data_IF_779883595733
#
_entry.id   IF_779883595733
#
_cell.length_a   1.000
_cell.length_b   1.000
_cell.length_c   1.000
_cell.angle_alpha   90.00
_cell.angle_beta   90.00
_cell.angle_gamma   90.00
#
_symmetry.space_group_name_H-M   'P 1'
#
loop_
_entity.id
_entity.type
_entity.pdbx_description
1 polymer ?
#
# COMPACT_ATOMS: atom_id res chain seq x y z
N UNK A 1 -6.50 -17.16 9.36
CA UNK A 1 -5.42 -16.89 9.58
C UNK A 1 -4.78 -16.00 8.84
N UNK A 2 -4.89 -16.63 7.65
CA UNK A 2 -3.76 -15.73 6.70
C UNK A 2 -4.30 -14.64 5.62
N UNK A 3 -5.39 -14.38 6.24
CA UNK A 3 -6.09 -13.24 5.46
C UNK A 3 -5.46 -12.06 6.51
N UNK A 4 -5.68 -12.18 7.22
CA UNK A 4 -4.90 -10.99 8.84
C UNK A 4 -3.50 -10.80 8.78
N UNK A 5 -2.49 -12.26 8.16
CA UNK A 5 -1.36 -11.84 7.94
C UNK A 5 -0.64 -11.29 6.54
N UNK A 6 -1.96 -11.40 5.53
CA UNK A 6 -1.46 -10.35 4.22
C UNK A 6 -1.68 -8.95 4.45
N UNK A 7 -2.70 -9.22 5.28
CA UNK A 7 -3.64 -7.49 5.33
C UNK A 7 -2.01 -6.66 6.72
N UNK A 8 -1.85 -7.54 7.69
CA UNK A 8 -0.69 -6.99 8.64
C UNK A 8 0.37 -6.34 7.38
N UNK A 9 1.01 -7.34 6.66
CA UNK A 9 2.09 -7.17 5.70
C UNK A 9 2.19 -5.75 4.49
N UNK A 10 0.34 -6.18 4.16
CA UNK A 10 0.46 -4.76 3.16
C UNK A 10 0.37 -3.49 4.55
N UNK A 11 -0.31 -3.63 5.68
CA UNK A 11 -0.25 -2.56 6.60
C UNK A 11 1.25 -2.49 7.05
N UNK A 12 2.38 -3.05 7.11
CA UNK A 12 3.28 -3.03 7.64
C UNK A 12 4.21 -2.16 6.29
N UNK A 13 3.98 -3.10 5.13
CA UNK A 13 4.89 -2.53 4.27
C UNK A 13 3.85 -0.82 3.58
N UNK A 14 3.47 -0.35 3.74
CA UNK A 14 2.73 0.88 3.38
C UNK A 14 3.82 1.53 4.43
N UNK A 15 3.14 1.45 5.64
CA UNK A 15 4.07 2.17 7.27
C UNK A 15 5.50 2.16 6.36
N UNK A 16 6.37 1.38 6.04
CA UNK A 16 7.89 1.16 5.93
C UNK A 16 8.06 1.78 4.85
N UNK A 17 7.42 1.89 3.87
CA UNK A 17 7.56 2.80 2.36
C UNK A 17 7.07 4.60 2.68
N UNK A 18 6.31 4.47 3.54
CA UNK A 18 5.89 6.22 3.75
C UNK A 18 7.35 6.89 5.30
N UNK A 19 7.56 5.73 5.58
CA UNK A 19 8.86 6.29 6.76
C UNK A 19 9.87 6.24 6.28
N UNK A 20 10.67 5.44 5.24
CA UNK A 20 11.44 5.88 4.51
C UNK A 20 10.83 6.74 3.26
N UNK A 21 10.02 7.11 3.00
CA UNK A 21 9.42 8.42 1.85
C UNK A 21 9.89 9.49 2.49
N UNK A 22 9.36 9.37 3.75
CA UNK A 22 9.52 10.99 4.93
C UNK A 22 11.35 10.89 4.96
N UNK A 23 11.92 10.26 5.56
CA UNK A 23 12.95 9.96 5.87
C UNK A 23 13.79 10.73 4.79
N UNK A 24 13.91 9.90 3.57
CA UNK A 24 14.26 10.74 2.48
C UNK A 24 14.50 12.06 2.43
N UNK A 25 13.08 12.70 2.39
CA UNK A 25 12.17 13.34 1.89
C UNK A 25 12.76 14.67 3.39
N UNK A 26 12.46 14.41 4.49
CA UNK A 26 13.51 15.46 5.54
C UNK A 26 14.54 15.22 5.50
N UNK A 27 15.86 14.27 4.99
CA UNK A 27 17.34 14.29 4.77
C UNK A 27 17.56 15.23 3.54
N UNK A 28 16.73 15.02 2.76
CA UNK A 28 17.23 15.79 1.48
C UNK A 28 16.89 17.29 1.47
N UNK A 29 15.60 17.54 2.20
CA UNK A 29 15.07 19.20 1.69
C UNK A 29 14.54 19.63 2.73
N UNK A 30 14.65 19.05 4.25
CA UNK A 30 14.60 20.24 5.60
C UNK A 30 15.07 19.58 6.75
N UNK A 31 16.38 19.82 7.14
CA UNK A 31 17.24 19.86 7.59
C UNK A 31 16.37 19.59 9.27
N UNK A 32 15.15 20.91 9.20
CA UNK A 32 14.97 21.37 10.56
C UNK A 32 13.59 21.04 10.98
N UNK A 33 12.95 20.00 9.89
CA UNK A 33 11.57 19.55 10.32
C UNK A 33 11.51 19.12 11.27
N UNK A 34 10.61 19.11 12.08
CA UNK A 34 10.29 18.79 13.46
C UNK A 34 8.63 18.04 13.58
N UNK A 35 8.63 16.42 13.04
CA UNK A 35 7.83 15.75 13.42
C UNK A 35 7.14 16.00 14.70
N UNK A 36 5.86 16.71 14.86
CA UNK A 36 4.49 16.45 15.47
C UNK A 36 4.36 14.98 16.16
N UNK A 37 4.21 14.84 17.13
CA UNK A 37 3.80 13.71 18.01
C UNK A 37 2.35 13.38 17.09
N UNK A 38 1.33 14.41 17.00
CA UNK A 38 0.50 14.57 16.52
C UNK A 38 0.42 13.74 15.15
N UNK A 39 1.01 14.00 14.03
CA UNK A 39 1.23 13.51 12.50
C UNK A 39 1.79 11.90 12.81
N UNK A 40 2.46 11.46 13.98
CA UNK A 40 2.42 10.47 13.84
C UNK A 40 1.40 9.49 13.98
N UNK A 41 0.38 9.96 15.28
CA UNK A 41 -0.85 8.70 14.97
C UNK A 41 -1.46 9.22 14.21
N UNK A 42 -1.62 10.00 13.24
CA UNK A 42 -2.65 10.60 12.25
C UNK A 42 -2.03 9.66 10.77
N UNK A 43 -0.86 9.85 10.86
CA UNK A 43 -0.08 8.44 9.86
C UNK A 43 -0.70 7.33 9.96
N UNK A 44 -1.22 6.59 11.21
CA UNK A 44 -1.07 5.57 12.09
C UNK A 44 -2.44 4.93 11.32
N UNK A 45 -3.25 6.49 11.81
CA UNK A 45 -4.73 5.84 11.54
C UNK A 45 -5.05 5.82 10.39
N UNK A 46 -4.53 6.78 9.78
CA UNK A 46 -4.58 6.80 7.67
C UNK A 46 -4.09 5.58 7.10
N UNK A 47 -3.45 4.79 7.92
CA UNK A 47 -2.64 3.67 7.09
C UNK A 47 -3.68 2.28 7.69
N UNK A 48 -4.17 2.39 8.83
CA UNK A 48 -4.97 1.26 8.64
C UNK A 48 -6.53 1.69 8.16
N UNK A 49 -6.76 2.41 7.84
CA UNK A 49 -7.85 3.27 7.04
C UNK A 49 -7.79 2.60 5.82
N UNK A 50 -6.23 2.56 5.07
CA UNK A 50 -6.11 2.32 4.00
C UNK A 50 -5.54 0.56 4.04
N UNK A 51 -5.19 -0.14 4.97
CA UNK A 51 -5.36 -1.25 4.68
C UNK A 51 -6.69 -1.91 5.02
N UNK A 52 -7.98 -1.33 5.44
CA UNK A 52 -9.32 -1.87 5.34
C UNK A 52 -9.49 -1.50 4.39
N UNK A 53 -9.75 -0.55 3.85
CA UNK A 53 -10.10 -1.22 2.12
C UNK A 53 -9.48 -1.98 1.64
N UNK A 54 -8.37 -2.50 1.88
CA UNK A 54 -7.83 -3.92 1.43
C UNK A 54 -8.59 -4.95 1.51
N UNK A 55 -9.78 -5.21 2.88
CA UNK A 55 -10.36 -6.48 2.58
C UNK A 55 -12.04 -6.25 1.49
N UNK A 56 -11.83 -5.26 0.99
CA UNK A 56 -13.22 -4.68 0.09
C UNK A 56 -12.68 -5.55 -1.10
N UNK A 57 -11.57 -6.40 -1.54
CA UNK A 57 -10.89 -6.61 -2.47
C UNK A 57 -10.72 -8.44 -2.04
N UNK A 58 -11.24 -8.58 -1.05
CA UNK A 58 -11.04 -10.08 -0.58
C UNK A 58 -12.63 -10.75 -0.91
N UNK A 59 -12.78 -10.56 -2.35
CA UNK A 59 -14.04 -11.74 -2.56
C UNK A 59 -13.35 -12.47 -3.15
N UNK A 60 -13.42 -14.34 -2.93
CA UNK A 60 -13.02 -15.32 -3.18
C UNK A 60 -13.30 -16.04 -4.47
N UNK A 61 -13.93 -14.74 -5.09
CA UNK A 61 -13.91 -15.48 -6.64
C UNK A 61 -13.34 -15.63 -7.82
N UNK A 62 -13.25 -16.63 -8.78
CA UNK A 62 -12.14 -16.67 -9.81
C UNK A 62 -12.45 -15.77 -10.80
N UNK A 63 -11.78 -14.81 -10.80
CA UNK A 63 -12.13 -13.40 -11.53
C UNK A 63 -11.34 -13.62 -13.12
N UNK A 64 -12.25 -12.97 -14.04
CA UNK A 64 -11.04 -12.64 -15.45
C UNK A 64 -9.73 -11.58 -14.98
N UNK A 65 -9.23 -11.67 -15.85
CA UNK A 65 -8.03 -10.39 -15.88
C UNK A 65 -8.59 -8.96 -16.00
N UNK A 66 -9.78 -8.58 -16.62
CA UNK A 66 -10.11 -7.61 -16.56
C UNK A 66 -11.06 -7.18 -15.17
N UNK A 67 -11.62 -7.96 -14.49
CA UNK A 67 -12.41 -7.86 -13.39
C UNK A 67 -11.43 -7.77 -12.10
N UNK A 68 -9.78 -8.21 -12.32
CA UNK A 68 -8.76 -7.89 -11.72
C UNK A 68 -8.69 -6.00 -12.08
N UNK A 69 -7.87 -5.86 -13.30
CA UNK A 69 -7.72 -4.52 -13.47
C UNK A 69 -8.84 -3.61 -12.83
N UNK A 70 -10.19 -3.68 -13.06
CA UNK A 70 -11.23 -2.64 -13.26
C UNK A 70 -10.68 -2.82 -10.86
N UNK A 71 -10.71 -3.97 -10.28
CA UNK A 71 -10.36 -3.75 -9.19
C UNK A 71 -9.43 -3.20 -8.40
N UNK A 72 -8.00 -3.02 -9.17
CA UNK A 72 -6.60 -2.17 -8.75
C UNK A 72 -7.59 -0.38 -9.08
N UNK A 73 -8.17 0.01 -10.42
CA UNK A 73 -8.33 1.33 -10.44
C UNK A 73 -9.67 1.61 -9.31
N UNK A 74 -10.48 0.92 -8.73
CA UNK A 74 -11.02 1.21 -7.66
C UNK A 74 -10.63 1.41 -6.69
N UNK A 75 -9.74 0.79 -5.89
CA UNK A 75 -9.27 0.57 -5.27
C UNK A 75 -7.77 1.44 -5.16
N UNK A 76 -7.21 1.98 -6.34
CA UNK A 76 -6.32 3.36 -6.43
C UNK A 76 -7.64 4.38 -6.06
N UNK A 77 -8.38 4.24 -6.74
CA UNK A 77 -9.10 5.52 -6.27
C UNK A 77 -9.99 6.00 -4.82
N UNK A 78 -10.30 4.88 -4.48
CA UNK A 78 -10.40 4.78 -2.71
C UNK A 78 -9.42 5.55 -1.90
N UNK A 79 -7.98 4.44 -2.01
CA UNK A 79 -6.80 5.36 -1.62
C UNK A 79 -6.74 7.35 -1.72
N UNK A 80 -7.03 7.27 -3.18
CA UNK A 80 -6.96 8.57 -3.28
C UNK A 80 -7.77 9.52 -2.27
N UNK A 81 -8.83 9.06 -2.12
CA UNK A 81 -10.09 9.75 -1.44
C UNK A 81 -9.36 9.74 0.00
N UNK A 82 -9.30 8.42 0.78
CA UNK A 82 -9.09 8.17 1.92
C UNK A 82 -7.90 9.28 2.21
N UNK A 83 -6.74 9.57 1.25
CA UNK A 83 -5.64 10.14 1.61
C UNK A 83 -6.13 12.14 1.46
N UNK A 84 -6.86 12.05 0.33
CA UNK A 84 -7.26 13.74 -0.17
C UNK A 84 -8.30 14.12 1.31
N UNK A 85 -8.89 13.46 1.94
CA UNK A 85 -10.27 13.29 3.11
C UNK A 85 -9.58 13.65 3.80
N UNK A 86 -8.39 12.65 4.51
CA UNK A 86 -7.21 12.68 5.29
C UNK A 86 -6.77 13.79 5.15
N UNK A 87 -6.07 14.22 4.59
CA UNK A 87 -4.81 15.32 4.41
C UNK A 87 -5.68 16.67 4.56
N UNK A 88 -6.99 17.12 4.24
CA UNK A 88 -7.50 17.69 4.29
C UNK A 88 -8.20 18.11 5.76
N UNK A 89 -8.57 16.86 6.71
CA UNK A 89 -9.13 16.68 7.89
C UNK A 89 -8.51 16.95 8.90
N UNK A 90 -6.44 16.72 8.59
CA UNK A 90 -5.60 16.49 9.40
C UNK A 90 -4.87 18.19 9.55
N UNK A 91 -5.48 19.15 8.34
CA UNK A 91 -4.94 20.15 7.68
C UNK A 91 -3.19 20.20 7.03
N UNK A 92 -3.15 18.98 6.68
CA UNK A 92 -1.84 18.52 6.20
C UNK A 92 -1.98 19.47 4.46
N UNK A 93 -3.14 19.41 3.80
CA UNK A 93 -3.22 19.80 2.25
C UNK A 93 -4.17 20.85 2.40
N UNK A 94 -3.99 21.89 1.64
CA UNK A 94 -4.74 22.89 1.31
C UNK A 94 -5.36 22.60 -0.11
N UNK A 95 -6.98 22.63 0.16
CA UNK A 95 -7.47 22.13 -1.23
C UNK A 95 -7.58 22.91 -2.38
N UNK A 96 -7.24 24.64 -1.74
CA UNK A 96 -7.11 25.64 -2.54
C UNK A 96 -6.13 25.81 -3.77
N UNK A 97 -5.06 25.00 -3.87
CA UNK A 97 -4.07 24.49 -4.46
C UNK A 97 -4.05 23.29 -5.25
N UNK A 98 -4.08 23.46 -6.63
CA UNK A 98 -4.27 22.55 -7.55
C UNK A 98 -3.37 21.96 -7.90
N UNK A 99 -1.79 22.18 -7.39
CA UNK A 99 -0.65 21.98 -7.67
C UNK A 99 -0.23 20.73 -6.88
N UNK A 100 -0.16 21.34 -5.34
CA UNK A 100 0.05 20.32 -4.35
C UNK A 100 -0.56 19.07 -4.55
N UNK A 101 -1.88 19.19 -4.75
CA UNK A 101 -3.09 18.18 -4.96
C UNK A 101 -2.34 16.99 -6.12
N UNK A 102 -1.42 17.52 -7.30
CA UNK A 102 -1.23 17.11 -8.08
C UNK A 102 -0.10 16.01 -7.63
N UNK A 103 1.05 16.77 -7.36
CA UNK A 103 2.38 16.15 -6.50
C UNK A 103 1.84 14.96 -5.80
N UNK A 104 0.81 15.01 -4.81
CA UNK A 104 0.16 14.49 -3.71
C UNK A 104 -0.57 12.81 -4.18
N UNK A 105 -1.02 13.08 -5.83
CA UNK A 105 -1.61 11.96 -6.63
C UNK A 105 -0.58 11.22 -7.51
N UNK A 106 0.55 11.90 -8.05
CA UNK A 106 1.85 11.25 -8.53
C UNK A 106 2.33 10.57 -7.56
N UNK A 107 2.42 11.01 -6.15
CA UNK A 107 3.17 10.71 -4.89
C UNK A 107 2.69 9.29 -4.80
N UNK A 108 0.96 9.04 -4.79
CA UNK A 108 -0.11 7.98 -4.48
C UNK A 108 0.00 7.32 -5.03
N UNK A 109 0.74 7.29 -6.60
CA UNK A 109 0.14 6.73 -7.62
C UNK A 109 2.09 6.00 -7.82
N UNK A 110 2.85 6.45 -7.40
CA UNK A 110 4.16 6.06 -7.37
C UNK A 110 4.33 4.99 -6.26
N UNK A 111 3.92 5.08 -4.84
CA UNK A 111 3.99 4.12 -3.44
C UNK A 111 2.64 2.60 -4.06
N UNK A 112 2.19 3.76 -4.84
CA UNK A 112 0.73 2.14 -5.32
C UNK A 112 1.18 1.19 -6.29
N UNK A 113 1.93 1.37 -6.82
CA UNK A 113 2.89 0.92 -7.34
C UNK A 113 3.67 0.35 -7.50
N UNK A 114 4.67 0.49 -6.57
CA UNK A 114 5.76 0.51 -5.82
C UNK A 114 5.57 -0.91 -5.07
N UNK A 115 4.01 -0.78 -4.09
CA UNK A 115 3.83 -1.86 -3.21
C UNK A 115 3.24 -2.95 -4.03
N UNK A 116 2.67 -2.91 -5.39
CA UNK A 116 2.28 -4.11 -6.43
C UNK A 116 3.45 -4.20 -7.25
N UNK A 117 4.24 -3.90 -7.39
CA UNK A 117 5.58 -4.00 -8.44
C UNK A 117 6.23 -5.38 -6.71
N UNK A 118 6.35 -5.01 -5.58
CA UNK A 118 7.02 -5.41 -4.99
C UNK A 118 6.00 -6.81 -3.87
N UNK A 119 4.30 -6.87 -4.18
CA UNK A 119 3.60 -7.79 -4.02
C UNK A 119 3.64 -8.76 -5.13
N UNK A 120 3.78 -8.24 -6.36
CA UNK A 120 3.78 -9.51 -7.15
C UNK A 120 5.33 -10.56 -6.77
N UNK A 121 6.16 -9.46 -7.36
CA UNK A 121 8.11 -10.28 -7.00
C UNK A 121 7.61 -11.20 -5.79
N UNK A 122 6.94 -11.25 -4.95
CA UNK A 122 6.91 -12.05 -3.24
C UNK A 122 5.56 -12.91 -4.08
N UNK A 123 4.91 -12.80 -4.58
CA UNK A 123 3.56 -14.05 -5.06
C UNK A 123 4.41 -15.03 -5.88
N UNK A 124 5.41 -14.52 -6.84
CA UNK A 124 5.99 -15.41 -7.92
C UNK A 124 6.79 -16.06 -7.03
N UNK A 125 7.81 -15.41 -5.91
CA UNK A 125 9.31 -16.44 -4.92
C UNK A 125 8.09 -17.12 -4.39
N UNK A 126 6.93 -16.73 -4.20
CA UNK A 126 6.06 -18.07 -3.08
C UNK A 126 5.56 -19.18 -4.14
N UNK A 127 5.23 -18.83 -5.46
CA UNK A 127 4.68 -19.79 -6.41
C UNK A 127 5.87 -20.82 -6.85
N UNK A 128 7.04 -19.97 -6.98
CA UNK A 128 8.32 -20.75 -7.10
C UNK A 128 8.80 -22.15 -6.34
N UNK A 129 9.16 -21.41 -4.89
CA UNK A 129 9.10 -22.47 -3.12
C UNK A 129 7.81 -23.26 -3.07
N UNK A 130 6.29 -23.10 -3.58
CA UNK A 130 5.50 -24.05 -3.97
C UNK A 130 5.66 -24.94 -4.71
N UNK A 131 5.96 -24.73 -5.92
CA UNK A 131 6.62 -25.67 -7.15
C UNK A 131 7.11 -26.79 -6.57
N UNK A 132 8.65 -26.12 -6.33
CA UNK A 132 9.89 -26.96 -5.95
C UNK A 132 9.51 -27.92 -4.55
N UNK A 133 8.51 -27.33 -3.51
CA UNK A 133 8.15 -28.32 -2.65
C UNK A 133 7.29 -29.39 -3.02
N UNK A 134 6.35 -29.16 -3.91
CA UNK A 134 5.27 -30.30 -4.76
C UNK A 134 6.12 -31.16 -5.74
N UNK A 135 7.75 -30.83 -6.67
CA UNK A 135 8.35 -31.80 -6.93
C UNK A 135 9.08 -32.31 -5.78
N UNK A 136 9.47 -32.29 -5.02
CA UNK A 136 10.22 -32.89 -3.62
C UNK A 136 9.40 -33.98 -3.09
N UNK A 137 8.13 -33.92 -2.96
CA UNK A 137 7.50 -34.96 -2.66
C UNK A 137 7.02 -35.98 -3.33
N UNK A 138 6.62 -35.15 -5.10
CA UNK A 138 6.52 -36.60 -5.96
C UNK A 138 7.65 -37.40 -6.19
N UNK A 139 8.79 -36.83 -5.50
CA UNK A 139 10.32 -37.28 -5.89
C UNK A 139 10.44 -38.39 -4.54
N UNK A 140 9.82 -38.15 -3.65
CA UNK A 140 9.81 -39.18 -2.20
C UNK A 140 8.81 -40.01 -2.08
N UNK A 141 7.14 -39.49 -2.74
CA UNK A 141 6.46 -40.57 -2.91
C UNK A 141 7.00 -42.14 -4.31
N UNK A 142 8.44 -41.48 -4.75
CA UNK A 142 8.73 -43.07 -6.15
C UNK A 142 9.61 -43.50 -5.32
#
# INVERSE_FOLDING_TARGET
MLHLRSMIQVFVYVIAANTVGSAIYTGLFSRDATLSFALLWQIIALAAVCALGNLFFYSKIELSKQRIMIRYIFHYLYINVVILVGGHFFDWIDLSFSFDIFILMLIILFNYGFIILFMFHRDFKLAEDMNRRLRKFRKEER
#
